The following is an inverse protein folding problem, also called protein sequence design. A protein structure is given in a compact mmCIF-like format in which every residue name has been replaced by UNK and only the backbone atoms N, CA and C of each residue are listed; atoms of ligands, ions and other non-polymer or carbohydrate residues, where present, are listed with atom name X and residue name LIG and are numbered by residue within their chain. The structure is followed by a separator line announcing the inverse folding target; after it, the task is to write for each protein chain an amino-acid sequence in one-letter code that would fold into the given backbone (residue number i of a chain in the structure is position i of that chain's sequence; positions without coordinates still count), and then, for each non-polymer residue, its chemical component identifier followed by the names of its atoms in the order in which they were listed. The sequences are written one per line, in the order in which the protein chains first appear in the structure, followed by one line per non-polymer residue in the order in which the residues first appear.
data_IF_019474393327
#
_entry.id   IF_019474393327
#
_cell.length_a   1.000
_cell.length_b   1.000
_cell.length_c   1.000
_cell.angle_alpha   90.00
_cell.angle_beta   90.00
_cell.angle_gamma   90.00
#
_symmetry.space_group_name_H-M   'P 1'
#
loop_
_entity.id
_entity.type
_entity.pdbx_description
1 polymer ?
#
# COMPACT_ATOMS: atom_id res chain seq x y z
N UNK A 1 5.22 -4.64 17.18
CA UNK A 1 5.67 -3.52 16.63
C UNK A 1 4.51 -2.53 15.79
N UNK A 2 5.03 -1.31 15.83
CA UNK A 2 3.61 0.00 15.30
C UNK A 2 4.52 0.50 13.79
N UNK A 3 3.83 0.31 12.94
CA UNK A 3 3.65 1.23 11.23
C UNK A 3 2.38 2.26 11.12
N UNK A 4 2.59 3.23 10.97
CA UNK A 4 1.97 4.24 10.08
C UNK A 4 1.78 4.35 8.88
N UNK A 5 0.74 4.02 8.30
CA UNK A 5 0.63 4.30 7.03
C UNK A 5 0.18 6.00 6.57
N UNK A 6 0.32 6.92 6.37
CA UNK A 6 0.10 8.37 5.93
C UNK A 6 0.30 8.79 4.43
N UNK A 7 -1.50 9.07 4.00
CA UNK A 7 -1.92 9.24 2.70
C UNK A 7 -1.40 10.71 2.41
N UNK A 8 -0.99 11.36 1.89
CA UNK A 8 -0.67 12.51 1.61
C UNK A 8 -1.05 13.18 0.26
N UNK A 9 -0.94 12.73 -0.85
CA UNK A 9 -1.40 12.75 -2.26
C UNK A 9 -2.60 11.75 -2.63
N UNK A 10 -3.58 11.97 -3.46
CA UNK A 10 -4.09 11.16 -4.31
C UNK A 10 -4.72 12.06 -6.07
N UNK A 11 -5.00 10.95 -6.61
CA UNK A 11 -4.81 11.57 -7.97
C UNK A 11 -5.78 10.08 -9.05
N UNK A 12 -6.16 10.24 -9.66
CA UNK A 12 -6.62 8.99 -10.38
C UNK A 12 -5.35 8.07 -10.93
N UNK A 13 -3.87 8.87 -10.64
CA UNK A 13 -2.89 7.77 -10.61
C UNK A 13 -2.57 7.02 -9.62
N UNK A 14 -3.08 6.70 -8.68
CA UNK A 14 -2.75 6.47 -7.56
C UNK A 14 -3.19 7.39 -5.93
N UNK A 15 -2.57 6.97 -4.98
CA UNK A 15 -2.72 7.46 -3.19
C UNK A 15 -1.17 7.08 -3.17
N UNK A 16 -0.29 8.06 -2.92
CA UNK A 16 0.88 8.08 -2.26
C UNK A 16 0.78 8.54 -0.81
N UNK A 17 1.67 8.38 -0.15
CA UNK A 17 2.20 8.32 1.40
C UNK A 17 3.50 8.02 1.74
N UNK A 18 3.43 7.36 2.63
CA UNK A 18 5.01 6.93 3.67
C UNK A 18 4.14 5.88 4.28
N UNK A 19 4.92 5.07 4.88
CA UNK A 19 5.07 4.13 5.84
C UNK A 19 6.10 4.26 6.85
N UNK A 20 5.94 4.37 8.39
CA UNK A 20 6.73 4.79 9.50
C UNK A 20 6.83 3.57 10.42
N UNK A 21 7.90 3.10 11.06
CA UNK A 21 7.99 2.92 12.52
C UNK A 21 9.30 2.19 12.01
N UNK A 22 9.61 1.60 13.60
CA UNK A 22 11.35 1.07 13.96
C UNK A 22 11.97 1.95 13.26
N UNK A 23 12.21 3.47 13.43
CA UNK A 23 13.53 4.48 12.45
C UNK A 23 13.18 3.86 10.87
N UNK A 24 12.53 3.62 10.45
CA UNK A 24 12.17 3.38 9.26
C UNK A 24 11.72 4.59 8.21
N UNK A 25 11.16 5.41 7.23
CA UNK A 25 10.06 5.78 6.02
C UNK A 25 10.40 4.74 5.01
N UNK A 26 9.30 4.36 4.41
CA UNK A 26 9.26 4.16 3.10
C UNK A 26 8.11 4.38 2.60
N UNK A 27 8.03 4.66 0.58
CA UNK A 27 6.74 5.33 0.05
C UNK A 27 6.28 4.48 -0.11
N UNK A 28 4.80 4.50 0.02
CA UNK A 28 3.66 3.56 -0.62
C UNK A 28 2.52 3.92 -1.80
N UNK A 29 2.07 3.36 -2.15
CA UNK A 29 1.34 3.57 -3.41
C UNK A 29 0.07 2.29 -3.09
N UNK A 30 -1.13 2.78 -3.30
CA UNK A 30 -2.59 2.57 -3.33
C UNK A 30 -3.32 2.71 -4.33
N UNK A 31 -4.26 2.19 -4.39
CA UNK A 31 -5.71 2.54 -5.49
C UNK A 31 -5.96 3.91 -4.59
N UNK A 32 -6.59 5.04 -5.93
CA UNK A 32 -7.22 5.94 -5.50
C UNK A 32 -8.73 5.46 -4.06
N UNK A 33 -8.99 6.28 -3.07
CA UNK A 33 -10.23 6.01 -2.71
C UNK A 33 -11.72 6.05 -3.37
N UNK A 34 -12.49 4.58 -3.70
CA UNK A 34 -13.39 4.59 -4.31
C UNK A 34 -14.36 3.86 -3.76
N UNK A 35 -14.79 4.60 -2.18
CA UNK A 35 -16.07 3.45 -1.45
C UNK A 35 -15.71 2.41 -0.78
N UNK A 36 -14.63 2.12 -0.56
CA UNK A 36 -13.78 0.83 -0.46
C UNK A 36 -14.57 -0.28 -0.98
N UNK A 37 -15.12 0.01 -2.28
CA UNK A 37 -15.43 -1.13 -3.23
C UNK A 37 -13.76 -2.42 -3.25
N UNK A 38 -14.60 -3.27 -3.59
CA UNK A 38 -13.46 -4.37 -4.27
C UNK A 38 -12.98 -4.13 -5.06
N UNK A 39 -11.77 -4.33 -5.15
CA UNK A 39 -10.79 -4.18 -6.51
C UNK A 39 -10.56 -3.08 -7.29
N UNK A 40 -10.95 -1.80 -6.24
CA UNK A 40 -11.33 -0.45 -7.17
C UNK A 40 -10.45 0.58 -6.48
N UNK A 41 -10.75 0.17 -5.11
CA UNK A 41 -10.19 1.37 -4.17
C UNK A 41 -9.52 0.87 -3.16
N UNK A 42 -8.48 2.11 -1.93
CA UNK A 42 -7.79 1.74 -1.74
C UNK A 42 -8.34 1.51 0.10
N UNK A 43 -8.36 0.92 0.84
CA UNK A 43 -8.75 0.08 2.48
C UNK A 43 -9.20 1.79 2.72
N UNK A 44 -10.46 1.30 4.03
CA UNK A 44 -10.58 2.62 5.13
C UNK A 44 -9.23 2.73 5.76
N UNK A 45 -8.95 4.13 6.36
CA UNK A 45 -8.14 4.49 7.25
C UNK A 45 -8.66 3.72 8.50
N UNK A 46 -7.68 3.09 9.28
CA UNK A 46 -8.09 2.30 10.58
C UNK A 46 -6.92 1.96 11.14
N UNK A 47 -6.86 1.00 12.45
CA UNK A 47 -6.05 -0.15 12.82
C UNK A 47 -6.49 -1.22 12.13
N UNK A 48 -5.01 -2.06 11.83
CA UNK A 48 -5.12 -3.21 10.85
C UNK A 48 -4.25 -3.99 11.78
N UNK A 49 -4.47 -5.45 11.95
CA UNK A 49 -3.33 -6.43 12.39
C UNK A 49 -2.87 -7.01 11.24
N UNK A 50 -1.67 -6.88 10.51
CA UNK A 50 -1.20 -7.21 9.60
C UNK A 50 -0.13 -8.63 10.09
N UNK A 51 0.02 -9.58 9.31
CA UNK A 51 1.37 -11.07 9.34
C UNK A 51 1.58 -11.18 7.98
N UNK A 52 2.48 -12.22 8.06
CA UNK A 52 3.47 -12.84 6.89
C UNK A 52 2.70 -13.58 6.25
N UNK A 53 3.07 -13.21 4.94
CA UNK A 53 2.21 -14.27 4.09
C UNK A 53 3.18 -14.32 2.45
N UNK A 54 2.69 -15.38 2.16
CA UNK A 54 3.64 -15.71 0.70
C UNK A 54 3.05 -16.65 0.22
N UNK A 55 3.28 -16.76 -1.34
CA UNK A 55 2.20 -17.45 -2.08
C UNK A 55 3.56 -17.26 -3.26
N UNK A 56 3.45 -18.08 -4.21
CA UNK A 56 3.72 -17.98 -5.81
C UNK A 56 4.18 -16.68 -6.47
N UNK A 57 2.55 -16.60 -6.38
CA UNK A 57 2.25 -14.87 -6.78
C UNK A 57 3.21 -13.78 -5.73
N UNK A 58 2.88 -13.57 -5.03
CA UNK A 58 3.50 -12.95 -3.96
C UNK A 58 4.23 -12.83 -2.86
N UNK A 59 5.59 -13.62 -3.47
CA UNK A 59 6.23 -13.94 -2.63
C UNK A 59 6.66 -12.92 -1.33
N UNK A 60 6.73 -13.23 -0.02
CA UNK A 60 7.70 -12.61 1.01
C UNK A 60 6.82 -11.36 1.07
N UNK A 61 5.17 -11.33 1.45
CA UNK A 61 4.28 -10.19 1.30
C UNK A 61 3.86 -10.54 2.76
N UNK A 62 2.97 -9.31 2.91
CA UNK A 62 2.32 -9.45 4.41
C UNK A 62 0.66 -9.32 3.92
N UNK A 63 -0.32 -9.89 4.82
CA UNK A 63 -1.68 -9.41 4.73
C UNK A 63 -2.17 -8.67 5.97
N UNK A 64 -3.20 -7.65 5.48
CA UNK A 64 -3.76 -6.65 5.98
C UNK A 64 -4.88 -7.26 6.63
N UNK A 65 -5.41 -8.18 7.79
CA UNK A 65 -6.48 -8.76 8.11
C UNK A 65 -7.58 -7.76 8.43
N UNK A 66 -8.52 -8.69 8.38
CA UNK A 66 -10.06 -7.91 8.79
C UNK A 66 -10.70 -6.35 8.41
N UNK A 67 -9.99 -6.35 7.00
CA UNK A 67 -10.24 -4.96 6.36
C UNK A 67 -11.49 -5.06 6.41
N UNK A 68 -12.78 -3.90 6.51
CA UNK A 68 -13.91 -4.08 6.68
C UNK A 68 -14.67 -4.23 4.82
N UNK A 69 -15.05 -5.07 4.51
CA UNK A 69 -15.95 -5.76 2.52
C UNK A 69 -14.77 -5.79 2.18
N UNK A 70 -13.39 -6.39 2.78
CA UNK A 70 -12.65 -6.76 1.82
C UNK A 70 -11.74 -7.96 2.34
N UNK A 71 -11.33 -8.49 1.04
CA UNK A 71 -10.15 -9.92 1.59
C UNK A 71 -9.00 -10.19 0.53
N UNK A 72 -7.76 -10.79 1.04
CA UNK A 72 -7.06 -10.81 0.43
C UNK A 72 -6.14 -9.43 -0.15
N UNK A 73 -6.14 -8.67 0.79
CA UNK A 73 -5.60 -7.61 0.72
C UNK A 73 -3.62 -7.23 1.24
N UNK A 74 -2.74 -7.49 0.55
CA UNK A 74 -1.36 -7.36 1.16
C UNK A 74 -0.83 -6.26 0.59
N UNK A 75 0.31 -6.53 1.50
CA UNK A 75 1.94 -5.42 1.46
C UNK A 75 2.56 -6.17 0.53
N UNK A 76 2.45 -6.00 -1.24
CA UNK A 76 3.71 -6.49 -1.85
C UNK A 76 4.41 -5.70 -2.97
N UNK A 77 5.32 -5.76 -3.76
CA UNK A 77 5.99 -5.08 -5.00
C UNK A 77 5.42 -4.81 -5.58
N UNK A 78 5.52 -3.61 -6.57
CA UNK A 78 4.68 -3.39 -7.87
C UNK A 78 5.17 -1.97 -8.00
N UNK A 79 4.78 -1.43 -9.08
CA UNK A 79 4.85 -0.24 -9.34
C UNK A 79 3.69 0.52 -9.30
N UNK A 80 2.46 0.39 -10.22
CA UNK A 80 1.45 1.20 -10.24
C UNK A 80 0.50 1.16 -9.47
N UNK A 81 -0.19 1.72 -9.23
CA UNK A 81 -1.20 1.67 -8.25
C UNK A 81 -2.72 2.94 -9.04
N UNK A 82 -3.07 3.13 -10.11
CA UNK A 82 -3.93 3.84 -10.87
C UNK A 82 -5.41 3.54 -11.26
N UNK A 83 -6.47 4.54 -11.59
CA UNK A 83 -7.91 4.04 -11.83
C UNK A 83 -7.74 3.19 -12.76
N UNK A 84 -7.96 1.93 -13.30
CA UNK A 84 -8.18 1.62 -14.29
C UNK A 84 -9.14 2.05 -15.30
N UNK A 85 -10.75 2.23 -14.94
CA UNK A 85 -11.18 3.05 -15.36
C UNK A 85 -10.94 4.17 -15.99
N UNK A 86 -10.43 4.63 -15.32
CA UNK A 86 -10.02 6.40 -16.31
C UNK A 86 -8.61 5.76 -17.16
N UNK A 87 -8.14 5.04 -17.58
CA UNK A 87 -7.09 4.26 -18.66
C UNK A 87 -5.89 4.33 -17.91
N UNK A 88 -5.65 4.46 -16.69
CA UNK A 88 -4.04 4.36 -15.86
C UNK A 88 -3.86 3.00 -15.67
N UNK A 89 -2.78 2.22 -14.80
CA UNK A 89 -2.16 1.01 -15.25
C UNK A 89 -2.30 1.00 -13.93
N UNK A 90 -2.50 -0.39 -12.69
CA UNK A 90 -2.80 -0.44 -11.99
C UNK A 90 -1.91 -2.20 -11.58
N UNK A 91 -0.96 -2.03 -10.76
CA UNK A 91 -0.48 -3.58 -10.20
C UNK A 91 -1.11 -4.03 -8.97
N UNK A 92 -2.20 -3.62 -8.72
CA UNK A 92 -2.93 -4.13 -7.37
C UNK A 92 -4.89 -3.72 -7.22
N UNK A 93 -5.03 -4.88 -6.63
CA UNK A 93 -6.87 -4.01 -6.43
C UNK A 93 -7.29 -4.23 -4.93
N UNK A 94 -6.28 -3.39 -4.55
CA UNK A 94 -6.25 -3.19 -2.97
C UNK A 94 -5.09 -2.78 -2.24
N UNK A 95 -3.99 -3.61 -2.31
CA UNK A 95 -3.10 -3.94 -1.91
C UNK A 95 -2.16 -2.70 -2.02
N UNK A 96 -1.53 -2.74 -1.03
CA UNK A 96 -0.63 -1.69 -0.74
C UNK A 96 1.09 -1.99 -1.46
N UNK A 97 1.51 -1.11 -2.31
CA UNK A 97 2.73 -1.10 -2.62
C UNK A 97 3.87 -0.30 -1.68
N UNK A 98 5.41 -0.78 -1.81
CA UNK A 98 6.03 -0.43 -1.00
C UNK A 98 6.95 0.49 -2.24
N UNK A 99 7.25 1.63 -1.90
CA UNK A 99 8.69 1.57 -2.85
C UNK A 99 10.11 2.12 -2.01
N UNK A 100 11.26 2.40 -2.62
CA UNK A 100 11.99 3.43 -1.86
C UNK A 100 12.10 5.34 -2.62
N UNK A 101 10.98 5.35 -3.51
CA UNK A 101 11.08 6.41 -3.73
C UNK A 101 9.78 6.40 -4.84
N UNK A 102 9.74 7.88 -5.18
CA UNK A 102 8.83 8.19 -6.25
C UNK A 102 8.93 8.23 -7.61
N UNK A 103 8.22 8.32 -9.18
CA UNK A 103 9.14 8.37 -9.65
C UNK A 103 8.12 8.16 -11.26
N UNK A 104 8.32 8.32 -12.68
CA UNK A 104 7.43 8.04 -13.38
C UNK A 104 7.51 7.13 -14.54
N UNK A 105 6.61 6.27 -14.69
CA UNK A 105 7.10 5.34 -15.56
C UNK A 105 5.72 5.23 -16.54
N UNK A 106 5.74 5.30 -17.98
CA UNK A 106 4.76 5.26 -18.85
C UNK A 106 3.88 6.06 -18.76
N UNK A 107 4.43 7.64 -18.41
CA UNK A 107 3.63 8.52 -18.15
C UNK A 107 2.74 8.51 -16.75
N UNK A 108 3.16 7.88 -15.79
CA UNK A 108 2.31 7.72 -15.16
C UNK A 108 3.09 8.01 -13.35
N UNK A 109 2.61 8.35 -12.57
CA UNK A 109 3.05 8.65 -10.96
C UNK A 109 3.51 6.88 -10.00
N UNK A 110 4.39 6.59 -9.52
CA UNK A 110 4.51 5.26 -9.15
C UNK A 110 5.77 5.52 -8.39
N UNK A 111 5.17 4.06 -7.11
CA UNK A 111 6.19 4.19 -6.68
C UNK A 111 7.47 3.35 -7.80
N UNK A 112 8.94 3.42 -6.95
CA UNK A 112 10.32 2.86 -7.66
C UNK A 112 11.09 2.00 -6.58
N UNK A 113 11.81 1.13 -7.00
CA UNK A 113 12.86 0.00 -6.19
C UNK A 113 12.08 -0.33 -5.29
N UNK A 114 10.61 -0.89 -5.82
CA UNK A 114 10.14 -1.83 -4.84
C UNK A 114 9.84 -3.29 -3.76
N UNK A 115 11.12 -3.65 -4.93
CA UNK A 115 11.14 -5.14 -4.23
C UNK A 115 12.49 -4.96 -3.08
N UNK A 116 13.04 -3.92 -3.35
CA UNK A 116 14.46 -3.16 -2.32
C UNK A 116 13.54 -2.84 -1.34
N UNK A 117 12.81 -2.13 -1.54
CA UNK A 117 11.34 -1.50 -0.15
C UNK A 117 11.00 -2.38 0.54
N UNK A 118 10.45 -3.58 -0.31
CA UNK A 118 9.18 -4.75 0.56
C UNK A 118 10.45 -5.67 1.36
N UNK A 119 12.17 -5.29 0.86
CA UNK A 119 13.30 -6.57 1.38
C UNK A 119 13.66 -6.03 2.44
N UNK A 120 13.42 -4.45 2.60
CA UNK A 120 13.93 -3.65 3.54
C UNK A 120 12.96 -4.03 4.80
N UNK A 121 11.56 -4.03 4.17
CA UNK A 121 10.51 -4.18 4.58
C UNK A 121 10.35 -5.68 6.46
N UNK A 122 10.78 -6.17 4.99
CA UNK A 122 11.01 -7.76 6.02
C UNK A 122 12.06 -7.79 6.83
N UNK A 123 13.27 -7.08 6.63
CA UNK A 123 14.21 -7.04 7.30
C UNK A 123 13.85 -6.75 8.54
N UNK A 124 13.16 -5.70 8.63
CA UNK A 124 12.64 -4.73 10.02
C UNK A 124 11.51 -5.99 11.12
N UNK A 125 10.40 -6.41 10.10
CA UNK A 125 9.72 -7.22 10.75
C UNK A 125 9.57 -8.71 10.81
N UNK A 126 10.40 -9.27 9.82
CA UNK A 126 10.75 -10.76 9.68
C UNK A 126 9.24 -11.90 9.66
N UNK A 127 9.02 -12.56 10.42
CA UNK A 127 8.11 -13.56 10.61
C UNK A 127 7.39 -12.73 11.48
N UNK A 128 7.15 -11.86 11.97
CA UNK A 128 6.14 -11.07 13.12
C UNK A 128 5.17 -10.73 12.58
N UNK A 129 4.10 -10.68 13.43
CA UNK A 129 2.54 -9.93 13.47
C UNK A 129 3.21 -8.28 13.66
N UNK A 130 2.73 -7.39 13.12
CA UNK A 130 2.68 -5.69 13.38
C UNK A 130 1.10 -4.92 13.09
N UNK A 131 1.14 -4.08 13.97
CA UNK A 131 -0.11 -3.15 13.81
C UNK A 131 0.21 -2.46 12.77
N UNK A 132 -0.71 -1.92 11.94
CA UNK A 132 -0.65 -1.03 10.57
C UNK A 132 -1.59 0.24 11.32
N UNK A 133 -1.25 1.58 11.27
CA UNK A 133 -2.38 2.37 11.42
C UNK A 133 -2.51 3.45 9.60
N UNK A 134 -3.51 3.27 9.37
CA UNK A 134 -3.91 3.99 8.07
C UNK A 134 -4.33 4.85 8.31
N UNK A 135 -3.73 6.30 7.99
CA UNK A 135 -3.78 7.69 8.42
C UNK A 135 -4.23 8.32 7.12
N UNK A 136 -5.39 9.27 6.63
CA UNK A 136 -5.36 9.67 5.42
C UNK A 136 -5.28 11.01 5.33
N UNK A 137 -4.81 11.98 4.69
CA UNK A 137 -4.59 13.64 4.96
C UNK A 137 -5.08 13.90 3.48
N UNK A 138 -5.78 13.35 3.06
CA UNK A 138 -5.79 13.27 1.10
C UNK A 138 -7.60 14.32 1.25
N UNK A 139 -8.01 13.34 2.13
CA UNK A 139 -9.66 13.94 2.02
C UNK A 139 -9.76 15.17 3.43
N UNK A 140 -10.43 16.29 3.50
CA UNK A 140 -10.76 17.34 3.46
C UNK A 140 -11.94 16.81 4.60
N UNK A 141 -12.02 17.15 6.02
CA UNK A 141 -13.81 17.24 6.88
C UNK A 141 -13.57 15.72 6.98
N UNK A 142 -12.62 14.85 6.92
CA UNK A 142 -13.08 13.11 7.11
C UNK A 142 -12.67 12.75 8.78
#
# INVERSE_FOLDING_TARGET
MLFTLTRTETSDQGTFGTISGEGQILHTAELPWRQNLSKISCIPPGSYICRPYSSPRFPNAYEVRNVPGRSAILIHSGNYAGDTAKGYRSDVEGCILLGLGRGMLNGQEVVISSRDALSRFRALVGQNSFELVVVDKTRRGA
#
